data_IF_872340758954
#
_entry.id   IF_872340758954
#
_cell.length_a   1.000
_cell.length_b   1.000
_cell.length_c   1.000
_cell.angle_alpha   90.00
_cell.angle_beta   90.00
_cell.angle_gamma   90.00
#
_symmetry.space_group_name_H-M   'P 1'
#
loop_
_entity.id
_entity.type
_entity.pdbx_description
1 polymer ?
#
# COMPACT_ATOMS: atom_id res chain seq x y z
N UNK A 1 -83.83 -4.89 -12.10
CA UNK A 1 -83.53 -6.39 -11.97
C UNK A 1 -82.05 -7.03 -13.04
N UNK A 2 -81.48 -7.82 -12.13
CA UNK A 2 -80.65 -8.39 -12.23
C UNK A 2 -79.26 -7.56 -12.02
N UNK A 3 -78.16 -7.87 -11.11
CA UNK A 3 -77.38 -9.23 -10.90
C UNK A 3 -75.85 -8.87 -11.71
N UNK A 4 -74.56 -8.92 -11.43
CA UNK A 4 -73.83 -9.33 -10.63
C UNK A 4 -72.41 -9.21 -10.38
N UNK A 5 -72.49 -9.33 -9.40
CA UNK A 5 -70.46 -9.56 -8.93
C UNK A 5 -69.79 -10.40 -9.65
N UNK A 6 -68.93 -10.24 -9.40
CA UNK A 6 -67.52 -11.02 -9.91
C UNK A 6 -66.43 -10.38 -9.46
N UNK A 7 -66.12 -11.04 -8.32
CA UNK A 7 -64.41 -11.34 -7.82
C UNK A 7 -64.27 -12.77 -8.19
N UNK A 8 -62.67 -13.31 -9.06
CA UNK A 8 -61.58 -12.49 -7.63
C UNK A 8 -60.29 -12.83 -8.30
N UNK A 9 -59.28 -12.41 -7.08
CA UNK A 9 -58.04 -12.79 -7.09
C UNK A 9 -57.34 -13.24 -8.64
N UNK A 10 -56.08 -12.75 -8.94
CA UNK A 10 -54.40 -13.16 -8.93
C UNK A 10 -53.54 -12.71 -8.71
N UNK A 11 -52.90 -13.06 -7.16
CA UNK A 11 -51.71 -12.68 -6.98
C UNK A 11 -50.66 -14.34 -7.47
N UNK A 12 -50.50 -13.77 -8.59
CA UNK A 12 -49.36 -14.44 -8.93
C UNK A 12 -47.85 -14.38 -9.05
N UNK A 13 -47.34 -14.78 -7.86
CA UNK A 13 -45.98 -14.66 -7.33
C UNK A 13 -44.87 -14.73 -8.60
N UNK A 14 -44.17 -14.19 -9.05
CA UNK A 14 -42.97 -14.59 -9.94
C UNK A 14 -42.03 -13.98 -9.20
N UNK A 15 -41.61 -14.20 -8.26
CA UNK A 15 -40.31 -14.41 -7.31
C UNK A 15 -39.47 -15.45 -8.05
N UNK A 16 -38.20 -14.77 -9.02
CA UNK A 16 -37.35 -15.02 -9.56
C UNK A 16 -36.36 -14.18 -9.85
N UNK A 17 -36.13 -13.51 -9.74
CA UNK A 17 -34.15 -12.90 -9.43
C UNK A 17 -33.27 -13.39 -8.93
N UNK A 18 -33.39 -14.49 -8.05
CA UNK A 18 -32.33 -14.28 -7.27
C UNK A 18 -31.29 -15.09 -7.75
N UNK A 19 -30.52 -13.66 -8.15
CA UNK A 19 -29.53 -13.67 -9.69
C UNK A 19 -28.30 -13.73 -8.70
N UNK A 20 -27.25 -14.41 -8.28
CA UNK A 20 -26.04 -14.56 -7.32
C UNK A 20 -25.84 -13.26 -7.40
N UNK A 21 -25.25 -12.92 -6.82
CA UNK A 21 -25.09 -11.40 -6.81
C UNK A 21 -23.42 -11.74 -7.50
N UNK A 22 -23.35 -11.37 -8.31
CA UNK A 22 -21.71 -11.53 -9.22
C UNK A 22 -21.36 -10.46 -8.41
N UNK A 23 -20.03 -10.88 -7.62
CA UNK A 23 -19.07 -10.29 -6.63
C UNK A 23 -18.73 -9.13 -7.44
N UNK A 24 -19.06 -7.95 -7.58
CA UNK A 24 -18.34 -6.94 -8.74
C UNK A 24 -16.82 -6.82 -8.11
N UNK A 25 -16.49 -7.38 -9.30
CA UNK A 25 -14.89 -7.36 -8.87
C UNK A 25 -14.56 -5.98 -8.45
N UNK A 26 -13.97 -5.86 -7.64
CA UNK A 26 -13.28 -4.62 -7.42
C UNK A 26 -12.79 -3.91 -8.35
N UNK A 27 -12.95 -2.52 -9.17
CA UNK A 27 -12.25 -2.27 -10.27
C UNK A 27 -11.02 -1.58 -9.73
N UNK A 28 -10.10 -2.50 -10.18
CA UNK A 28 -8.52 -2.17 -9.68
C UNK A 28 -8.35 -0.57 -10.19
N UNK A 29 -7.85 0.51 -8.92
CA UNK A 29 -7.36 1.41 -9.42
C UNK A 29 -6.27 1.61 -9.12
N UNK A 30 -6.26 1.94 -10.53
CA UNK A 30 -4.55 2.73 -10.90
C UNK A 30 -4.21 3.59 -10.54
N UNK A 31 -2.60 3.52 -9.85
CA UNK A 31 -1.82 4.48 -9.30
C UNK A 31 -1.80 5.61 -10.28
N UNK A 32 -1.73 6.83 -9.84
CA UNK A 32 -1.83 8.06 -10.28
C UNK A 32 -0.68 8.80 -9.79
N UNK A 33 -0.13 9.59 -9.90
CA UNK A 33 0.77 10.48 -9.55
C UNK A 33 0.89 11.15 -8.23
N UNK A 34 -0.56 11.66 -7.96
CA UNK A 34 -1.31 11.98 -7.08
C UNK A 34 -1.74 11.12 -5.38
N UNK A 35 -1.90 10.10 -6.33
CA UNK A 35 -2.23 8.64 -5.41
C UNK A 35 -0.34 8.25 -4.55
N UNK A 36 0.64 8.28 -5.83
CA UNK A 36 1.79 7.65 -5.08
C UNK A 36 2.36 9.16 -4.65
N UNK A 37 1.85 10.03 -4.15
CA UNK A 37 2.74 11.44 -3.11
C UNK A 37 1.85 11.01 -1.89
N UNK A 38 0.60 10.88 -1.88
CA UNK A 38 -0.07 10.63 -0.69
C UNK A 38 0.06 9.46 -0.09
N UNK A 39 0.55 8.39 -1.08
CA UNK A 39 0.87 7.07 -0.36
C UNK A 39 2.51 6.96 0.37
N UNK A 40 3.17 8.13 -0.42
CA UNK A 40 4.74 8.54 0.12
C UNK A 40 4.85 9.23 1.63
N UNK A 41 3.83 10.09 1.34
CA UNK A 41 3.72 11.07 2.32
C UNK A 41 2.81 10.20 4.00
N UNK A 42 2.22 9.40 3.82
CA UNK A 42 1.83 8.95 4.65
C UNK A 42 2.66 7.44 5.04
N UNK A 43 3.08 7.11 4.31
CA UNK A 43 4.38 5.91 4.63
C UNK A 43 5.72 6.95 5.55
N UNK A 44 6.15 8.27 4.95
CA UNK A 44 7.12 8.74 5.45
C UNK A 44 6.51 9.15 7.18
N UNK A 45 5.35 9.55 7.30
CA UNK A 45 4.79 10.10 8.96
C UNK A 45 4.48 8.64 9.52
N UNK A 46 4.55 7.60 8.88
CA UNK A 46 3.70 6.30 9.70
C UNK A 46 5.58 5.59 10.31
N UNK A 47 6.39 6.10 9.32
CA UNK A 47 7.50 5.30 9.50
C UNK A 47 7.58 3.62 9.94
N UNK A 48 7.22 3.21 8.47
CA UNK A 48 6.76 1.84 8.43
C UNK A 48 8.45 0.85 8.40
N UNK A 49 9.63 1.43 8.77
CA UNK A 49 10.60 0.77 8.46
C UNK A 49 11.23 0.89 10.02
N UNK A 50 10.83 1.81 11.05
CA UNK A 50 11.56 2.38 12.54
C UNK A 50 10.93 0.96 13.49
N UNK A 51 9.56 0.46 13.26
CA UNK A 51 9.28 -0.05 14.36
C UNK A 51 10.03 -1.74 14.54
N UNK A 52 9.17 -2.31 15.65
CA UNK A 52 9.14 -3.93 16.07
C UNK A 52 8.24 -4.37 14.62
N UNK A 53 8.86 -5.76 14.11
CA UNK A 53 8.18 -6.45 13.22
C UNK A 53 6.37 -6.63 12.90
N UNK A 54 5.61 -6.37 14.34
CA UNK A 54 4.37 -6.20 14.37
C UNK A 54 3.57 -4.84 14.27
N UNK A 55 4.58 -3.93 14.79
CA UNK A 55 4.32 -2.23 14.29
C UNK A 55 4.66 -2.19 13.01
N UNK A 56 5.20 -2.64 12.70
CA UNK A 56 5.88 -2.47 11.18
C UNK A 56 4.54 -2.67 9.99
N UNK A 57 3.86 -3.91 10.63
CA UNK A 57 2.42 -4.04 9.95
C UNK A 57 1.64 -3.18 9.68
N UNK A 58 1.19 -3.35 11.14
CA UNK A 58 0.09 -1.87 11.66
C UNK A 58 0.42 -0.60 10.91
N UNK A 59 1.73 -0.15 11.06
CA UNK A 59 2.06 1.31 10.47
C UNK A 59 1.94 1.10 9.09
N UNK A 60 2.02 -0.29 7.92
CA UNK A 60 1.70 -0.52 6.36
C UNK A 60 0.26 -0.75 6.81
N UNK A 61 -0.39 -0.86 7.55
CA UNK A 61 -2.13 -1.20 7.34
C UNK A 61 -2.50 0.45 7.18
N UNK A 62 -1.73 1.09 7.94
CA UNK A 62 -2.34 2.62 8.63
C UNK A 62 -2.16 3.39 7.49
N UNK A 63 -0.62 3.44 6.55
CA UNK A 63 -0.72 3.97 5.33
C UNK A 63 -1.93 3.72 4.04
N UNK A 64 -2.00 2.55 4.28
CA UNK A 64 -2.89 1.86 2.97
C UNK A 64 -4.69 2.37 3.08
N UNK A 65 -4.56 2.50 5.04
CA UNK A 65 -6.20 3.29 4.60
C UNK A 65 -6.25 4.48 4.65
N UNK A 66 -4.91 5.05 4.81
CA UNK A 66 -4.80 6.65 5.10
C UNK A 66 -4.84 7.46 3.48
N UNK A 67 -3.96 6.73 2.98
CA UNK A 67 -3.35 7.51 1.55
C UNK A 67 -5.56 6.65 0.90
N UNK A 68 -6.68 6.67 1.52
CA UNK A 68 -7.63 6.15 0.53
C UNK A 68 -7.85 5.39 -0.22
N UNK A 69 -6.60 4.61 -0.58
CA UNK A 69 -6.78 3.19 -2.23
C UNK A 69 -7.50 2.64 -1.49
N UNK A 70 -8.95 2.44 -2.46
CA UNK A 70 -9.55 1.13 -2.30
C UNK A 70 -8.55 -0.31 -2.84
N UNK A 71 -7.47 -0.07 -2.42
CA UNK A 71 -6.24 -1.22 -2.99
C UNK A 71 -5.60 -1.35 -2.04
N UNK A 72 -5.37 -2.69 -1.82
CA UNK A 72 -5.19 -3.77 -0.69
C UNK A 72 -3.45 -3.24 0.03
N UNK A 73 -3.80 -3.74 1.43
CA UNK A 73 -1.86 -2.60 1.70
C UNK A 73 -0.77 -3.62 1.04
N UNK A 74 -0.78 -4.51 0.54
CA UNK A 74 0.26 -5.47 -0.05
C UNK A 74 0.48 -4.67 -1.55
N UNK A 75 -0.91 -4.15 -2.23
CA UNK A 75 -0.37 -3.71 -3.45
C UNK A 75 0.36 -2.39 -2.89
N UNK A 76 -0.13 -0.94 -2.05
CA UNK A 76 0.36 -0.52 -1.25
C UNK A 76 1.84 -0.35 -1.07
N UNK A 77 2.12 -1.68 -0.36
CA UNK A 77 3.84 -1.85 -0.24
C UNK A 77 4.48 -1.88 -1.56
N UNK A 78 3.80 -3.02 -2.21
CA UNK A 78 4.53 -3.28 -3.52
C UNK A 78 5.06 -1.92 -4.13
N UNK A 79 3.84 -1.08 -4.21
CA UNK A 79 4.11 0.56 -4.96
C UNK A 79 5.15 1.17 -4.79
N UNK A 80 5.34 1.41 -3.17
CA UNK A 80 5.70 2.23 -2.13
C UNK A 80 7.74 1.79 -2.69
N UNK A 81 7.40 0.53 -2.78
CA UNK A 81 9.17 0.13 -3.07
C UNK A 81 9.64 0.47 -4.01
N UNK A 82 8.33 0.20 -5.09
CA UNK A 82 8.99 0.77 -7.02
C UNK A 82 9.16 1.91 -6.76
N UNK A 83 8.17 2.63 -6.27
CA UNK A 83 8.77 4.06 -6.35
C UNK A 83 10.63 4.32 -5.79
N UNK A 84 10.00 3.81 -4.56
CA UNK A 84 12.08 3.73 -4.08
C UNK A 84 12.82 3.61 -4.82
N UNK A 85 13.01 2.16 -5.66
CA UNK A 85 14.08 1.44 -6.40
C UNK A 85 14.09 2.41 -7.49
N UNK A 86 12.75 3.18 -8.00
CA UNK A 86 13.03 4.11 -9.35
C UNK A 86 13.66 5.58 -9.29
N UNK A 87 13.77 5.79 -7.63
CA UNK A 87 14.11 7.30 -7.24
C UNK A 87 15.51 6.52 -6.91
N UNK A 88 15.98 5.79 -6.78
CA UNK A 88 17.00 5.23 -6.08
C UNK A 88 18.30 5.13 -7.71
N UNK A 89 17.63 4.63 -8.49
CA UNK A 89 17.69 4.12 -9.78
C UNK A 89 18.19 5.90 -10.38
N UNK A 90 17.32 6.72 -10.05
CA UNK A 90 17.43 8.13 -11.13
C UNK A 90 18.54 8.43 -10.41
N UNK A 91 18.72 8.67 -9.20
CA UNK A 91 20.05 9.58 -8.80
C UNK A 91 21.03 8.86 -8.88
N UNK A 92 21.24 7.28 -8.40
CA UNK A 92 22.39 6.74 -9.27
C UNK A 92 23.00 7.38 -10.78
N UNK A 93 21.85 6.99 -11.65
CA UNK A 93 21.74 7.67 -12.99
C UNK A 93 22.32 8.65 -12.98
N UNK A 94 21.73 9.58 -12.47
CA UNK A 94 22.45 11.45 -12.34
C UNK A 94 23.99 11.50 -12.04
N UNK A 95 24.13 10.95 -10.84
CA UNK A 95 25.45 10.27 -10.17
C UNK A 95 26.95 10.70 -11.42
N UNK A 96 26.19 8.98 -11.98
CA UNK A 96 27.19 8.61 -13.04
C UNK A 96 27.45 9.40 -14.14
N UNK A 97 26.44 10.69 -14.56
CA UNK A 97 26.49 11.58 -15.76
C UNK A 97 27.21 12.92 -15.41
N UNK A 98 27.40 12.81 -13.84
CA UNK A 98 28.22 14.32 -13.56
C UNK A 98 27.58 15.68 -12.83
N UNK A 99 26.22 15.32 -11.95
CA UNK A 99 26.10 15.71 -11.29
C UNK A 99 24.23 16.02 -10.65
N UNK A 100 24.11 17.32 -9.39
CA UNK A 100 22.68 16.46 -9.27
C UNK A 100 21.40 16.81 -10.38
N UNK A 101 21.37 16.06 -10.77
CA UNK A 101 20.25 15.58 -11.55
C UNK A 101 18.51 15.40 -10.57
N UNK A 102 18.04 16.49 -10.75
CA UNK A 102 16.89 16.94 -9.98
C UNK A 102 16.33 17.90 -9.58
N UNK A 103 15.40 18.65 -10.17
CA UNK A 103 15.23 19.98 -9.03
C UNK A 103 14.00 19.31 -7.75
N UNK A 104 14.35 19.92 -6.58
CA UNK A 104 13.54 19.86 -5.84
C UNK A 104 12.03 19.94 -6.22
N UNK A 105 11.34 18.19 -5.37
CA UNK A 105 10.10 18.11 -5.27
C UNK A 105 9.92 17.75 -4.14
N UNK A 106 8.57 18.23 -3.23
CA UNK A 106 8.15 17.46 -2.53
C UNK A 106 8.14 16.00 -2.21
N UNK A 107 7.75 15.29 -3.34
CA UNK A 107 7.61 14.09 -3.39
C UNK A 107 9.08 13.18 -3.00
N UNK A 108 9.83 13.92 -3.74
CA UNK A 108 11.61 13.65 -3.94
C UNK A 108 12.06 13.44 -2.79
N UNK A 109 11.81 14.85 -1.71
CA UNK A 109 12.11 15.25 -0.34
C UNK A 109 11.34 14.02 0.98
N UNK A 110 10.38 13.90 0.61
CA UNK A 110 10.23 12.64 0.73
C UNK A 110 10.35 10.82 0.74
N UNK A 111 10.93 10.72 -0.55
CA UNK A 111 11.13 9.27 -1.35
C UNK A 111 12.66 9.44 -0.76
N UNK A 112 13.16 11.03 -0.18
CA UNK A 112 14.68 10.52 0.44
C UNK A 112 14.81 10.05 1.68
N UNK A 113 14.10 10.77 2.42
CA UNK A 113 13.86 10.04 3.80
C UNK A 113 13.04 9.09 3.84
N UNK A 114 12.52 8.40 3.23
CA UNK A 114 11.60 7.26 2.92
C UNK A 114 13.01 6.16 3.04
N UNK A 115 14.16 6.61 2.09
CA UNK A 115 15.20 5.35 1.59
C UNK A 115 16.24 5.20 2.90
N UNK A 116 16.06 6.39 3.03
CA UNK A 116 17.60 6.73 4.64
C UNK A 116 16.44 5.85 6.20
N UNK A 117 15.39 6.13 6.42
CA UNK A 117 14.54 4.79 7.14
C UNK A 117 14.87 3.48 6.20
N UNK A 118 14.73 2.95 5.32
CA UNK A 118 14.96 1.90 5.05
C UNK A 118 16.57 1.46 4.76
N UNK A 119 17.54 2.24 4.65
CA UNK A 119 18.75 1.86 4.70
C UNK A 119 19.33 1.54 6.35
N UNK A 120 18.67 2.74 6.95
CA UNK A 120 18.91 2.72 8.49
C UNK A 120 18.20 1.11 9.20
N UNK A 121 17.29 0.47 8.15
CA UNK A 121 16.70 -0.32 8.81
C UNK A 121 17.78 -1.59 8.67
N UNK A 122 18.13 -1.52 7.05
CA UNK A 122 18.84 -2.78 6.75
C UNK A 122 19.84 -2.57 8.14
N UNK A 123 21.10 -1.93 8.28
CA UNK A 123 22.40 -1.35 8.92
C UNK A 123 21.85 -2.45 10.50
N UNK A 124 20.63 -1.68 10.88
CA UNK A 124 20.53 -2.71 12.28
C UNK A 124 20.25 -3.84 12.24
N UNK A 125 19.17 -4.66 11.31
CA UNK A 125 19.40 -5.91 11.03
C UNK A 125 20.64 -6.70 10.62
N UNK A 126 22.11 -5.77 10.35
CA UNK A 126 23.53 -6.83 9.64
C UNK A 126 24.05 -6.41 11.55
N UNK A 127 23.97 -5.58 12.06
CA UNK A 127 24.44 -5.29 12.97
C UNK A 127 23.89 -6.64 14.39
N UNK A 128 22.49 -6.60 14.09
CA UNK A 128 21.67 -7.70 15.02
C UNK A 128 22.41 -9.29 14.65
N UNK A 129 22.39 -9.40 13.46
CA UNK A 129 23.34 -10.91 13.06
C UNK A 129 24.62 -10.61 13.23
N UNK A 130 25.35 -9.85 13.14
CA UNK A 130 26.66 -9.86 13.31
C UNK A 130 26.69 -9.94 15.18
N UNK A 131 25.65 -9.42 16.17
CA UNK A 131 26.18 -9.68 17.12
C UNK A 131 25.76 -11.02 17.59
N UNK A 132 24.71 -11.54 16.94
CA UNK A 132 24.66 -13.19 17.26
C UNK A 132 25.72 -14.23 16.88
N UNK A 133 26.37 -13.76 15.67
CA UNK A 133 27.50 -14.30 15.33
C UNK A 133 28.75 -14.89 16.48
N UNK A 134 28.91 -13.29 16.91
CA UNK A 134 30.22 -13.48 17.56
C UNK A 134 29.81 -14.48 19.02
N UNK A 135 28.49 -14.47 19.41
CA UNK A 135 28.12 -15.02 20.76
C UNK A 135 27.52 -16.24 20.53
N UNK A 136 27.96 -16.76 18.98
CA UNK A 136 27.57 -18.31 18.76
C UNK A 136 29.23 -19.05 18.93
N UNK A 137 29.99 -17.58 18.37
CA UNK A 137 31.70 -17.95 18.53
C UNK A 137 32.23 -17.97 19.74
N UNK A 138 31.75 -17.47 20.72
CA UNK A 138 32.43 -17.23 22.13
C UNK A 138 32.02 -18.44 23.51
N UNK A 139 30.71 -18.85 22.78
CA UNK A 139 30.02 -19.89 23.47
C UNK A 139 30.07 -21.94 23.11
N UNK A 140 31.47 -21.88 22.07
CA UNK A 140 31.44 -23.17 21.49
C UNK A 140 32.82 -23.28 21.77
#
# INVERSE_FOLDING_TARGET
MATSNELPSEQNANSLSDAPLAKRRKTMVPFTDELDFQLIEEAQARNPFGEDYGEKTQARAGVAVAAAVDVGGRRCRERCNQLLDAYEAKQNASERRSGPCEDYTPKNECLAELLEMREMEMLLKNDKKQQKNQQEQEDG
#
